data_IF_987408659827
#
_entry.id   IF_987408659827
#
_cell.length_a   1.000
_cell.length_b   1.000
_cell.length_c   1.000
_cell.angle_alpha   90.00
_cell.angle_beta   90.00
_cell.angle_gamma   90.00
#
_symmetry.space_group_name_H-M   'P 1'
#
loop_
_entity.id
_entity.type
_entity.pdbx_description
1 polymer ?
#
# COMPACT_ATOMS: atom_id res chain seq x y z
N UNK A 1 -34.79 -14.17 40.82
CA UNK A 1 -34.12 -14.63 40.00
C UNK A 1 -34.13 -13.09 38.94
N UNK A 2 -32.69 -12.66 39.15
CA UNK A 2 -32.35 -11.52 38.94
C UNK A 2 -31.26 -12.04 37.93
N UNK A 3 -31.48 -11.89 36.74
CA UNK A 3 -30.35 -12.11 35.25
C UNK A 3 -29.26 -11.07 35.51
N UNK A 4 -27.89 -11.07 36.11
CA UNK A 4 -26.50 -9.89 35.70
C UNK A 4 -26.41 -10.04 34.33
N UNK A 5 -26.92 -9.17 33.62
CA UNK A 5 -26.60 -8.63 32.48
C UNK A 5 -24.33 -8.43 32.42
N UNK A 6 -23.98 -9.39 32.57
CA UNK A 6 -22.55 -9.09 32.22
C UNK A 6 -21.92 -8.20 31.04
N UNK A 7 -21.32 -6.74 31.55
CA UNK A 7 -20.94 -5.88 30.42
C UNK A 7 -19.63 -6.72 29.72
N UNK A 8 -19.57 -6.44 28.12
CA UNK A 8 -18.18 -7.06 27.89
C UNK A 8 -17.48 -5.66 28.40
N UNK A 9 -16.30 -6.05 29.21
CA UNK A 9 -15.18 -5.36 29.48
C UNK A 9 -14.11 -5.84 28.59
N UNK A 10 -14.18 -5.20 27.17
CA UNK A 10 -13.22 -5.24 26.32
C UNK A 10 -12.41 -3.75 26.80
N UNK A 11 -11.57 -4.23 27.86
CA UNK A 11 -10.61 -3.29 28.67
C UNK A 11 -9.67 -2.25 27.24
N UNK A 12 -9.41 -1.54 27.44
CA UNK A 12 -8.33 -0.09 27.19
C UNK A 12 -7.24 -0.42 26.52
N UNK A 13 -6.53 -1.73 27.33
CA UNK A 13 -5.73 -2.37 26.79
C UNK A 13 -5.84 -3.46 25.16
N UNK A 14 -7.30 -3.72 25.18
CA UNK A 14 -7.00 -4.34 24.10
C UNK A 14 -7.55 -2.84 23.00
N UNK A 15 -7.85 -2.06 23.11
CA UNK A 15 -7.71 -1.25 22.04
C UNK A 15 -6.49 -0.28 22.10
N UNK A 16 -5.35 -0.27 23.52
CA UNK A 16 -4.31 -0.37 23.28
C UNK A 16 -3.39 -0.76 22.35
N UNK A 17 -3.41 -2.04 22.23
CA UNK A 17 -3.25 -3.23 21.88
C UNK A 17 -3.45 -3.15 19.72
N UNK A 18 -4.41 -2.74 20.03
CA UNK A 18 -5.13 -2.87 18.48
C UNK A 18 -4.66 -1.61 17.88
N UNK A 19 -4.47 -0.43 18.85
CA UNK A 19 -3.55 1.10 18.39
C UNK A 19 -2.24 0.67 17.85
N UNK A 20 -1.28 -0.53 19.39
CA UNK A 20 -0.06 -0.85 18.65
C UNK A 20 0.29 -1.74 17.84
N UNK A 21 -0.59 -2.30 17.09
CA UNK A 21 -1.15 -2.95 15.94
C UNK A 21 -0.51 -1.71 14.56
N UNK A 22 -1.93 -1.14 14.88
CA UNK A 22 -1.69 0.18 14.33
C UNK A 22 -0.26 1.77 14.33
N UNK A 23 0.67 1.22 16.12
CA UNK A 23 1.89 1.71 15.94
C UNK A 23 3.08 1.05 15.23
N UNK A 24 2.90 -0.46 14.30
CA UNK A 24 3.68 -0.28 13.38
C UNK A 24 4.23 1.23 12.43
N UNK A 25 3.35 2.37 12.53
CA UNK A 25 3.97 3.52 12.32
C UNK A 25 5.02 3.73 13.13
N UNK A 26 5.52 3.63 14.00
CA UNK A 26 6.45 3.95 14.58
C UNK A 26 7.94 3.03 13.73
N UNK A 27 7.70 2.06 12.89
CA UNK A 27 8.71 0.97 12.16
C UNK A 27 8.21 1.64 10.95
N UNK A 28 7.51 2.12 10.49
CA UNK A 28 7.15 3.23 9.16
C UNK A 28 7.29 4.95 8.92
N UNK A 29 7.79 5.22 10.48
CA UNK A 29 7.69 7.05 10.64
C UNK A 29 9.56 6.39 10.69
N UNK A 30 10.44 5.78 11.05
CA UNK A 30 11.71 5.28 11.43
C UNK A 30 12.11 5.29 9.80
N UNK A 31 11.52 4.21 9.46
CA UNK A 31 11.77 3.73 7.40
C UNK A 31 11.62 4.76 6.78
N UNK A 32 11.11 6.11 7.09
CA UNK A 32 10.83 6.96 6.56
C UNK A 32 11.61 8.41 6.28
N UNK A 33 12.26 7.96 7.97
CA UNK A 33 13.07 8.91 7.80
C UNK A 33 14.83 8.32 7.98
N UNK A 34 14.98 7.34 8.09
CA UNK A 34 15.90 6.61 7.44
C UNK A 34 16.16 6.31 5.83
N UNK A 35 17.61 6.21 5.97
CA UNK A 35 17.97 5.69 4.42
C UNK A 35 18.00 4.14 4.25
N UNK A 36 17.77 3.52 5.05
CA UNK A 36 17.78 1.85 5.24
C UNK A 36 17.57 1.62 6.36
N UNK A 37 16.78 0.14 5.73
CA UNK A 37 16.66 -0.63 7.01
C UNK A 37 17.41 -2.35 6.87
N UNK A 38 17.64 -2.60 8.42
CA UNK A 38 18.50 -3.35 8.31
C UNK A 38 17.52 -4.74 8.70
N UNK A 39 17.21 -6.18 8.50
CA UNK A 39 16.57 -6.94 9.43
C UNK A 39 17.12 -8.81 8.96
N UNK A 40 17.25 -9.49 9.53
CA UNK A 40 17.52 -10.70 9.75
C UNK A 40 16.83 -11.98 9.17
N UNK A 41 16.75 -12.75 8.54
CA UNK A 41 16.13 -14.38 8.26
C UNK A 41 16.93 -15.19 8.58
N UNK A 42 17.02 -16.24 8.97
CA UNK A 42 17.67 -17.52 9.17
C UNK A 42 19.22 -17.03 9.41
N UNK A 43 19.89 -16.10 10.69
CA UNK A 43 20.74 -15.49 11.12
C UNK A 43 21.61 -14.53 9.81
N UNK A 44 20.83 -14.48 9.30
CA UNK A 44 21.34 -13.83 7.65
C UNK A 44 21.52 -12.32 7.85
N UNK A 45 22.09 -11.34 7.93
CA UNK A 45 21.22 -9.73 8.07
C UNK A 45 21.48 -9.31 6.63
N UNK A 46 20.08 -8.71 6.25
CA UNK A 46 19.34 -8.53 5.42
C UNK A 46 19.49 -6.66 5.05
N UNK A 47 19.61 -6.04 4.11
CA UNK A 47 18.96 -4.87 3.90
C UNK A 47 19.03 -4.37 2.68
N UNK A 48 18.01 -2.95 2.77
CA UNK A 48 17.27 -2.17 2.22
C UNK A 48 17.43 -0.83 2.09
N UNK A 49 17.96 0.09 0.79
CA UNK A 49 18.34 0.85 1.01
C UNK A 49 17.16 2.09 0.03
N UNK A 50 17.54 3.39 0.21
CA UNK A 50 16.89 4.19 -0.59
C UNK A 50 17.21 4.12 -2.35
N UNK A 51 16.50 4.17 -3.17
CA UNK A 51 17.05 4.45 -4.44
C UNK A 51 18.27 5.57 -4.59
N UNK A 52 19.65 5.38 -4.97
CA UNK A 52 20.29 6.28 -5.65
C UNK A 52 19.96 6.56 -6.98
N UNK A 53 20.51 7.73 -7.20
CA UNK A 53 19.66 8.39 -8.30
C UNK A 53 19.95 7.42 -9.41
N UNK A 54 21.34 7.18 -9.51
CA UNK A 54 22.00 5.68 -10.56
C UNK A 54 20.86 4.76 -11.10
N UNK A 55 20.64 4.00 -9.48
CA UNK A 55 19.91 3.27 -9.56
C UNK A 55 18.19 3.37 -10.15
N UNK A 56 17.67 4.77 -9.70
CA UNK A 56 16.32 4.58 -10.60
C UNK A 56 16.32 5.55 -11.95
N UNK A 57 17.29 5.70 -12.40
CA UNK A 57 18.00 6.09 -13.71
C UNK A 57 17.80 4.15 -14.64
N UNK A 58 18.66 3.37 -13.96
CA UNK A 58 18.00 1.99 -14.38
C UNK A 58 16.80 1.40 -14.57
N UNK A 59 16.19 1.85 -13.44
CA UNK A 59 14.77 1.05 -13.26
C UNK A 59 13.91 2.00 -14.17
N UNK A 60 13.69 3.19 -14.47
CA UNK A 60 13.70 4.06 -15.44
C UNK A 60 13.45 3.32 -17.05
N UNK A 61 15.27 3.29 -17.17
CA UNK A 61 15.53 2.53 -18.39
C UNK A 61 14.64 1.35 -18.81
N UNK A 62 14.39 0.40 -17.84
CA UNK A 62 13.99 -0.75 -17.29
C UNK A 62 12.22 -0.88 -17.65
N UNK A 63 11.74 -0.07 -17.08
CA UNK A 63 10.68 0.75 -17.06
C UNK A 63 10.32 0.55 -18.63
N UNK A 64 10.66 1.56 -19.29
CA UNK A 64 10.32 2.10 -20.66
C UNK A 64 10.53 0.87 -21.51
N UNK A 65 11.35 0.37 -21.62
CA UNK A 65 11.76 -1.19 -22.17
C UNK A 65 10.38 -2.17 -21.62
N UNK A 66 10.00 -2.55 -20.72
CA UNK A 66 8.85 -3.42 -20.53
C UNK A 66 7.64 -3.16 -21.14
N UNK A 67 7.56 -0.98 -21.07
CA UNK A 67 6.20 -0.73 -21.44
C UNK A 67 6.24 -1.11 -23.02
N UNK A 68 7.27 -0.73 -23.39
CA UNK A 68 6.83 -1.50 -24.98
C UNK A 68 6.72 -2.93 -25.08
N UNK A 69 7.54 -3.33 -24.35
CA UNK A 69 6.99 -5.24 -24.87
C UNK A 69 5.88 -5.37 -24.35
N UNK A 70 5.08 -4.96 -23.23
CA UNK A 70 3.72 -4.87 -22.87
C UNK A 70 2.90 -4.37 -24.39
N UNK A 71 3.22 -3.28 -25.22
CA UNK A 71 2.48 -2.74 -26.36
C UNK A 71 2.61 -3.89 -27.04
N UNK A 72 3.71 -4.77 -27.17
CA UNK A 72 3.87 -6.03 -28.30
C UNK A 72 3.31 -6.72 -28.14
N UNK A 73 2.50 -6.78 -26.99
CA UNK A 73 1.48 -8.01 -26.60
C UNK A 73 0.29 -7.69 -26.49
N UNK A 74 -0.38 -8.07 -27.59
CA UNK A 74 -2.14 -7.96 -28.07
C UNK A 74 -2.97 -8.55 -26.32
N UNK A 75 -2.02 -9.31 -25.73
CA UNK A 75 -2.93 -9.47 -24.08
C UNK A 75 -3.36 -8.26 -23.36
N UNK A 76 -2.60 -7.35 -23.89
CA UNK A 76 -2.53 -6.21 -22.73
C UNK A 76 -2.98 -4.95 -23.66
N UNK A 77 -3.86 -4.05 -22.56
CA UNK A 77 -4.53 -3.09 -23.33
C UNK A 77 -4.08 -1.70 -22.38
N UNK A 78 -4.24 -0.36 -23.06
CA UNK A 78 -4.26 0.48 -22.16
C UNK A 78 -5.01 1.14 -21.09
N UNK A 79 -5.08 1.43 -20.02
CA UNK A 79 -6.33 1.70 -19.01
C UNK A 79 -7.17 2.79 -20.01
N UNK A 80 -6.47 3.48 -21.16
CA UNK A 80 -7.64 4.26 -21.56
C UNK A 80 -8.17 3.52 -22.19
N UNK A 81 -8.33 2.49 -23.16
CA UNK A 81 -8.73 1.26 -23.76
C UNK A 81 -9.92 0.52 -23.21
N UNK A 82 -9.38 0.06 -21.79
CA UNK A 82 -10.04 -0.55 -21.03
C UNK A 82 -11.26 0.23 -20.29
N UNK A 83 -10.82 1.60 -20.12
CA UNK A 83 -12.71 2.19 -20.01
C UNK A 83 -13.30 2.71 -20.68
N UNK A 84 -12.79 2.68 -22.24
CA UNK A 84 -13.56 2.44 -23.12
C UNK A 84 -14.59 1.14 -23.54
N UNK A 85 -13.74 0.11 -22.79
CA UNK A 85 -14.57 -1.12 -23.02
C UNK A 85 -15.18 -1.12 -22.09
N UNK A 86 -15.52 -1.21 -20.51
CA UNK A 86 -15.91 -0.87 -19.51
C UNK A 86 -17.28 -0.58 -19.97
N UNK A 87 -16.91 1.14 -20.43
CA UNK A 87 -18.06 1.76 -20.40
C UNK A 87 -18.73 1.39 -21.75
N UNK A 88 -18.84 0.82 -22.87
CA UNK A 88 -19.84 -0.21 -23.60
C UNK A 88 -19.97 -1.46 -22.43
N UNK A 89 -19.85 -1.25 -21.68
CA UNK A 89 -20.74 -2.64 -20.42
C UNK A 89 -21.34 -2.31 -19.80
N UNK A 90 -21.34 -1.17 -19.20
CA UNK A 90 -22.26 0.42 -18.44
C UNK A 90 -21.41 0.35 -17.31
N UNK A 91 -20.04 0.14 -16.94
CA UNK A 91 -19.48 0.42 -16.05
C UNK A 91 -18.36 1.79 -16.58
N UNK A 92 -18.62 2.51 -15.78
CA UNK A 92 -17.83 3.95 -15.73
C UNK A 92 -17.48 4.11 -14.57
N UNK A 93 -15.86 3.84 -15.09
CA UNK A 93 -14.49 3.96 -14.50
C UNK A 93 -14.17 5.53 -13.71
N UNK A 94 -13.88 6.44 -14.88
CA UNK A 94 -14.23 8.33 -14.60
C UNK A 94 -15.15 8.38 -13.24
N UNK A 95 -16.36 7.97 -13.61
CA UNK A 95 -17.44 8.11 -12.15
C UNK A 95 -17.36 7.63 -11.02
N UNK A 96 -16.61 6.42 -11.21
CA UNK A 96 -16.18 5.79 -10.40
C UNK A 96 -15.05 6.61 -9.39
N UNK A 97 -14.24 7.04 -10.24
CA UNK A 97 -12.91 8.46 -9.53
C UNK A 97 -13.82 9.17 -8.88
N UNK A 98 -14.47 10.06 -9.92
CA UNK A 98 -15.25 11.05 -9.14
C UNK A 98 -16.06 10.66 -7.75
N UNK A 99 -16.39 9.50 -7.62
CA UNK A 99 -17.56 8.91 -6.48
C UNK A 99 -16.85 8.91 -5.44
N UNK A 100 -15.35 8.17 -5.61
CA UNK A 100 -14.34 7.61 -4.49
C UNK A 100 -13.89 9.24 -4.05
N UNK A 101 -13.30 10.57 -5.07
CA UNK A 101 -13.08 11.94 -4.42
C UNK A 101 -14.33 12.31 -3.53
N UNK A 102 -15.46 12.27 -4.13
CA UNK A 102 -16.28 13.12 -3.24
C UNK A 102 -16.31 11.88 -1.93
N UNK A 103 -16.50 10.94 -1.83
CA UNK A 103 -16.59 9.75 -0.68
C UNK A 103 -15.45 10.51 0.16
N UNK A 104 -14.22 10.33 -0.28
CA UNK A 104 -13.01 10.97 0.71
C UNK A 104 -13.26 12.10 1.07
N UNK A 105 -13.75 13.19 0.27
CA UNK A 105 -13.58 14.54 0.68
C UNK A 105 -14.79 14.44 1.64
N UNK A 106 -15.77 13.92 1.81
CA UNK A 106 -17.20 13.69 2.24
C UNK A 106 -16.24 12.81 4.30
N UNK A 107 -15.84 12.34 4.14
CA UNK A 107 -15.10 11.69 5.17
C UNK A 107 -14.08 12.78 5.78
N UNK A 108 -12.96 12.94 5.60
CA UNK A 108 -12.05 14.04 5.77
C UNK A 108 -13.06 15.21 6.56
N UNK A 109 -14.33 15.50 5.98
CA UNK A 109 -15.06 16.48 6.60
C UNK A 109 -15.35 16.32 7.95
N UNK A 110 -16.38 14.91 8.17
CA UNK A 110 -17.05 14.16 9.59
C UNK A 110 -15.39 14.09 10.15
N UNK A 111 -14.45 13.54 9.72
CA UNK A 111 -13.20 13.64 10.53
C UNK A 111 -12.59 14.77 11.37
N UNK A 112 -13.32 16.11 10.99
CA UNK A 112 -12.65 17.65 10.93
C UNK A 112 -14.02 17.74 12.25
N UNK A 113 -15.00 17.46 11.96
CA UNK A 113 -16.30 17.41 12.76
C UNK A 113 -16.03 16.87 14.07
N UNK A 114 -15.59 15.57 14.02
CA UNK A 114 -15.16 14.40 15.27
C UNK A 114 -14.25 15.18 15.81
N UNK A 115 -13.19 15.90 15.16
CA UNK A 115 -12.00 16.51 16.43
C UNK A 115 -12.52 17.50 17.01
N UNK A 116 -13.89 18.50 16.50
CA UNK A 116 -14.20 19.43 16.95
C UNK A 116 -14.89 19.00 17.94
N UNK A 117 -15.82 17.42 18.20
CA UNK A 117 -16.75 17.65 18.45
C UNK A 117 -16.03 16.75 19.84
N UNK A 118 -15.00 16.40 19.54
CA UNK A 118 -13.98 15.67 20.97
C UNK A 118 -13.29 17.04 21.96
N UNK A 119 -13.01 17.96 20.99
CA UNK A 119 -12.20 19.59 21.50
C UNK A 119 -13.34 19.84 22.50
N UNK A 120 -14.85 20.01 22.38
CA UNK A 120 -15.80 20.71 22.59
C UNK A 120 -16.16 19.61 23.92
N UNK A 121 -16.08 18.72 24.14
CA UNK A 121 -16.53 17.51 25.26
C UNK A 121 -17.83 17.11 24.47
N UNK A 122 -18.55 16.97 23.47
CA UNK A 122 -19.56 16.68 23.24
C UNK A 122 -19.81 15.56 24.17
N UNK A 123 -21.63 15.10 23.85
CA UNK A 123 -21.14 13.69 24.55
C UNK A 123 -20.80 12.49 23.94
N UNK A 124 -21.14 11.75 24.67
CA UNK A 124 -19.85 10.33 23.93
C UNK A 124 -20.67 9.41 22.98
N UNK A 125 -22.19 9.48 22.89
CA UNK A 125 -23.19 9.34 21.71
C UNK A 125 -22.99 9.70 20.40
N UNK A 126 -23.05 11.15 20.45
CA UNK A 126 -23.01 12.02 19.13
C UNK A 126 -21.42 11.67 18.76
N UNK A 127 -20.28 11.21 19.23
CA UNK A 127 -19.43 10.84 19.19
C UNK A 127 -19.40 9.60 18.63
N UNK A 128 -19.97 8.46 18.81
CA UNK A 128 -20.16 7.42 18.58
C UNK A 128 -20.98 7.49 16.94
N UNK A 129 -21.93 8.21 17.51
CA UNK A 129 -22.54 8.44 15.71
C UNK A 129 -21.58 9.06 14.82
N UNK A 130 -20.60 9.60 14.80
CA UNK A 130 -19.51 10.18 13.76
C UNK A 130 -18.71 8.99 13.81
N UNK A 131 -18.06 8.44 14.55
CA UNK A 131 -17.40 7.13 14.46
C UNK A 131 -17.87 6.39 13.27
N UNK A 132 -19.45 5.66 13.30
CA UNK A 132 -19.96 4.79 12.70
C UNK A 132 -19.90 5.22 11.47
N UNK A 133 -20.44 6.40 11.29
CA UNK A 133 -20.56 7.15 9.55
C UNK A 133 -18.91 7.34 8.95
N UNK A 134 -17.79 7.79 9.99
CA UNK A 134 -16.59 7.79 8.70
C UNK A 134 -16.50 6.16 9.01
N UNK A 135 -16.51 5.48 9.98
CA UNK A 135 -16.53 3.85 9.75
C UNK A 135 -17.08 2.76 8.11
N UNK A 136 -18.61 4.07 8.36
CA UNK A 136 -19.12 3.34 7.32
C UNK A 136 -18.98 3.87 5.43
N UNK A 137 -18.15 5.38 5.98
CA UNK A 137 -17.70 5.67 4.73
C UNK A 137 -16.35 5.09 4.37
N UNK A 138 -15.59 4.73 5.33
CA UNK A 138 -14.10 3.78 4.73
C UNK A 138 -14.44 2.59 3.77
N UNK A 139 -15.15 1.57 4.70
CA UNK A 139 -15.74 0.60 3.93
C UNK A 139 -16.38 1.03 2.72
N UNK A 140 -17.05 1.76 2.34
CA UNK A 140 -17.42 2.05 1.05
C UNK A 140 -16.28 2.37 -0.36
N UNK A 141 -15.28 3.38 0.68
CA UNK A 141 -14.14 3.97 -0.03
C UNK A 141 -13.33 2.89 -0.48
N UNK A 142 -13.34 1.67 0.37
CA UNK A 142 -12.41 0.74 0.03
C UNK A 142 -12.76 -0.67 -0.85
N UNK A 143 -14.45 -0.62 -1.04
CA UNK A 143 -14.79 -1.72 -1.84
C UNK A 143 -14.72 -1.22 -2.90
N UNK A 144 -15.00 0.33 -3.21
CA UNK A 144 -15.13 1.22 -4.75
C UNK A 144 -13.59 1.61 -5.06
N UNK A 145 -12.69 1.74 -4.04
CA UNK A 145 -11.48 1.01 -4.70
C UNK A 145 -10.75 0.28 -5.01
N UNK A 146 -10.99 -1.12 -4.30
CA UNK A 146 -10.98 -2.19 -4.70
C UNK A 146 -11.53 -2.99 -5.89
N UNK A 147 -12.59 -2.28 -6.34
CA UNK A 147 -13.28 -2.79 -7.61
C UNK A 147 -12.71 -2.13 -8.58
N UNK A 148 -12.57 -0.76 -8.68
CA UNK A 148 -11.61 -0.38 -9.91
C UNK A 148 -10.38 -0.75 -10.16
N UNK A 149 -9.50 -0.72 -8.78
CA UNK A 149 -8.05 -1.40 -8.86
C UNK A 149 -8.63 -2.93 -10.09
N UNK A 150 -9.22 -3.53 -9.54
CA UNK A 150 -9.61 -4.85 -10.08
C UNK A 150 -10.08 -4.96 -11.87
N UNK A 151 -10.31 -4.11 -12.17
CA UNK A 151 -10.73 -3.61 -13.33
C UNK A 151 -10.36 -3.10 -14.14
N UNK A 152 -9.19 -2.47 -13.39
CA UNK A 152 -7.81 -1.68 -14.22
C UNK A 152 -6.68 -2.48 -13.97
N UNK A 153 -6.58 -3.84 -13.31
CA UNK A 153 -5.40 -4.40 -12.96
C UNK A 153 -4.61 -5.15 -14.52
N UNK A 154 -5.31 -5.46 -15.45
CA UNK A 154 -4.91 -5.64 -16.41
C UNK A 154 -4.28 -4.95 -17.32
N UNK A 155 -4.20 -3.50 -17.52
CA UNK A 155 -3.91 -2.72 -17.82
C UNK A 155 -2.38 -2.55 -17.89
N UNK A 156 -1.66 -1.99 -19.02
CA UNK A 156 -0.25 -1.57 -19.21
C UNK A 156 0.23 -0.61 -17.76
N UNK A 157 -0.54 0.23 -17.98
CA UNK A 157 -0.01 1.38 -16.89
C UNK A 157 0.11 0.22 -14.99
N UNK A 158 -1.12 -0.32 -15.38
CA UNK A 158 -0.60 -0.86 -13.59
C UNK A 158 0.21 -2.19 -13.83
N UNK A 159 0.59 -3.20 -14.50
CA UNK A 159 1.41 -4.09 -14.71
C UNK A 159 2.93 -3.54 -15.02
N UNK A 160 3.08 -2.26 -15.53
CA UNK A 160 4.21 -1.42 -15.32
C UNK A 160 4.63 -1.32 -14.05
N UNK A 161 3.70 -0.38 -13.26
CA UNK A 161 3.66 -0.37 -11.90
C UNK A 161 3.91 -1.42 -11.14
N UNK A 162 3.73 -2.69 -11.21
CA UNK A 162 3.73 -3.69 -10.23
C UNK A 162 5.26 -4.05 -10.45
N UNK A 163 5.65 -4.16 -12.29
CA UNK A 163 7.45 -4.29 -12.92
C UNK A 163 8.29 -3.31 -12.15
N UNK A 164 7.53 -2.23 -11.64
CA UNK A 164 8.50 -1.07 -11.42
C UNK A 164 9.31 -1.23 -9.91
N UNK A 165 7.71 -1.58 -8.84
CA UNK A 165 8.22 -2.32 -7.49
C UNK A 165 9.09 -3.38 -7.11
N UNK A 166 8.78 -4.74 -8.50
CA UNK A 166 9.30 -5.60 -8.60
C UNK A 166 10.62 -5.51 -8.43
N UNK A 167 11.34 -4.66 -10.11
CA UNK A 167 12.72 -4.45 -10.22
C UNK A 167 13.35 -3.33 -9.05
N UNK A 168 12.79 -2.36 -8.44
CA UNK A 168 13.42 -1.58 -7.38
C UNK A 168 13.59 -2.52 -6.41
N UNK A 169 13.01 -3.81 -5.65
CA UNK A 169 13.05 -4.72 -4.82
C UNK A 169 14.46 -5.27 -5.40
N UNK A 170 14.68 -5.82 -6.42
CA UNK A 170 15.50 -6.71 -7.14
C UNK A 170 17.11 -5.89 -6.79
N UNK A 171 17.03 -4.66 -7.72
CA UNK A 171 18.29 -3.50 -7.10
C UNK A 171 18.73 -3.44 -5.72
N UNK A 172 17.46 -3.31 -4.87
CA UNK A 172 17.95 -2.87 -3.79
C UNK A 172 18.02 -3.70 -2.67
N UNK A 173 18.08 -4.74 -2.80
CA UNK A 173 18.26 -5.74 -1.79
C UNK A 173 19.25 -6.46 -1.84
N UNK A 174 20.19 -6.30 -0.66
CA UNK A 174 21.47 -6.74 -0.35
C UNK A 174 21.71 -7.52 0.98
N UNK A 175 22.66 -8.62 1.01
CA UNK A 175 22.82 -9.55 2.33
C UNK A 175 24.39 -8.95 2.65
N UNK A 176 24.39 -9.49 3.87
CA UNK A 176 25.97 -9.27 4.74
C UNK A 176 26.72 -10.65 3.67
N UNK A 177 27.72 -10.04 4.20
CA UNK A 177 29.05 -11.38 3.31
C UNK A 177 30.08 -10.95 4.00
N UNK A 178 30.74 -11.08 5.39
CA UNK A 178 31.60 -10.48 6.40
C UNK A 178 31.47 -9.27 6.75
N UNK A 179 32.25 -8.44 5.61
CA UNK A 179 32.30 -6.98 6.23
C UNK A 179 31.50 -6.56 5.07
N UNK A 180 31.25 -7.07 3.81
CA UNK A 180 30.92 -6.36 2.80
C UNK A 180 29.15 -6.40 2.43
N UNK A 181 28.45 -5.84 1.97
CA UNK A 181 27.03 -5.85 1.75
C UNK A 181 27.05 -6.51 0.16
N UNK A 182 26.43 -7.74 -0.42
CA UNK A 182 26.49 -7.79 -1.87
C UNK A 182 24.66 -7.71 -2.13
N UNK A 183 24.98 -7.85 -3.51
CA UNK A 183 23.00 -8.12 -4.02
C UNK A 183 22.34 -8.82 -3.22
N UNK A 184 21.75 -9.84 -3.20
CA UNK A 184 21.06 -10.69 -2.99
C UNK A 184 20.68 -11.41 -4.23
N UNK A 185 20.51 -10.55 -5.61
CA UNK A 185 19.93 -11.79 -6.22
C UNK A 185 21.57 -11.09 -7.11
N UNK A 186 21.82 -11.99 -7.99
CA UNK A 186 22.11 -11.29 -9.69
C UNK A 186 22.16 -11.06 -10.68
N UNK A 187 20.68 -11.55 -11.18
CA UNK A 187 20.24 -11.12 -12.25
C UNK A 187 18.24 -11.11 -11.66
N UNK A 188 17.63 -10.47 -12.63
CA UNK A 188 16.09 -10.13 -12.01
C UNK A 188 15.75 -11.71 -12.34
N UNK A 189 15.68 -12.95 -12.79
CA UNK A 189 15.18 -13.91 -12.76
C UNK A 189 15.79 -15.12 -11.47
N UNK A 190 16.84 -14.57 -11.40
CA UNK A 190 17.39 -15.01 -9.85
C UNK A 190 16.17 -14.97 -8.72
N UNK A 191 15.93 -13.44 -8.45
CA UNK A 191 14.86 -12.56 -7.95
C UNK A 191 13.55 -13.55 -8.29
N UNK A 192 13.27 -13.17 -9.15
CA UNK A 192 11.78 -14.15 -9.46
C UNK A 192 11.82 -15.57 -9.11
N UNK A 193 12.86 -16.40 -9.09
CA UNK A 193 12.75 -17.61 -8.73
C UNK A 193 13.15 -17.45 -7.11
N UNK A 194 13.20 -16.08 -6.62
CA UNK A 194 13.73 -16.61 -5.36
C UNK A 194 13.01 -16.74 -4.03
N UNK A 195 13.38 -17.17 -3.07
CA UNK A 195 12.59 -17.62 -1.48
C UNK A 195 11.54 -16.32 -1.75
N UNK A 196 10.06 -16.88 -1.36
CA UNK A 196 8.84 -15.97 -1.31
C UNK A 196 8.92 -15.04 0.00
N UNK A 197 9.17 -15.93 1.05
CA UNK A 197 9.41 -14.86 2.43
C UNK A 197 10.19 -13.58 2.02
N UNK A 198 11.48 -14.02 1.47
CA UNK A 198 12.66 -12.75 1.51
C UNK A 198 12.01 -11.61 0.39
N UNK A 199 11.76 -12.44 -0.91
CA UNK A 199 10.84 -11.26 -1.57
C UNK A 199 10.06 -10.40 -1.08
N UNK A 200 8.89 -10.75 -0.18
CA UNK A 200 7.81 -10.18 0.14
C UNK A 200 8.55 -9.53 1.38
N UNK A 201 9.67 -9.45 2.30
CA UNK A 201 10.13 -9.13 3.34
C UNK A 201 10.49 -7.70 2.38
N UNK A 202 11.20 -7.70 1.30
CA UNK A 202 12.03 -7.01 0.78
C UNK A 202 11.39 -6.01 -0.17
N UNK A 203 9.92 -6.40 -1.15
CA UNK A 203 8.19 -5.81 -1.60
C UNK A 203 8.32 -4.70 -0.57
N UNK A 204 7.93 -5.11 0.43
CA UNK A 204 7.55 -4.60 1.60
C UNK A 204 7.97 -3.23 2.06
N UNK A 205 9.53 -3.64 2.46
CA UNK A 205 10.34 -2.59 3.04
C UNK A 205 10.61 -1.51 1.34
N UNK A 206 10.58 -1.98 0.23
CA UNK A 206 10.70 -0.98 -1.08
C UNK A 206 9.51 -0.51 -1.18
N UNK A 207 8.32 -0.76 -1.28
CA UNK A 207 6.98 0.29 -1.33
C UNK A 207 7.18 1.50 0.20
N UNK A 208 7.82 1.09 1.32
CA UNK A 208 7.82 1.72 1.74
C UNK A 208 8.62 3.25 2.24
N UNK A 209 9.82 2.48 1.45
CA UNK A 209 10.66 3.74 1.15
C UNK A 209 10.51 4.50 -0.21
N UNK A 210 9.74 3.95 -0.98
CA UNK A 210 9.92 4.66 -2.11
C UNK A 210 8.77 5.64 -2.40
N UNK A 211 7.79 4.72 -1.23
CA UNK A 211 6.24 5.45 -1.51
C UNK A 211 5.67 6.23 -2.82
N UNK A 212 4.59 6.97 -2.91
CA UNK A 212 3.83 7.22 -4.06
C UNK A 212 5.00 7.98 -5.15
N UNK A 213 6.05 8.07 -4.66
CA UNK A 213 6.97 9.26 -5.67
C UNK A 213 7.57 8.71 -6.64
N UNK A 214 6.65 7.85 -7.10
CA UNK A 214 6.75 7.37 -8.49
C UNK A 214 5.80 7.97 -9.89
#
# INVERSE_FOLDING_TARGET
MEEEIKKPEETSQDYIDKVNDLLNLNEIADLVKSNEKIFEVNNISYRIKKPSYKQRQEVYKKKMEKYIDFLKDEKYLLEKDLKILYSKRGIDIDKMNIELENKMRRRDEMMIKLGEAIKNKSGDNDLQILKREIESMNDEIQILAVEKSNLLDPSIEKQVSIFIYSYFTFVLAEKKDGENWLKVWNTYEDYENGEQELINRFSFYTTMMIGNSL
#
